data_IF_739548191532
#
_entry.id   IF_739548191532
#
_cell.length_a   1.000
_cell.length_b   1.000
_cell.length_c   1.000
_cell.angle_alpha   90.00
_cell.angle_beta   90.00
_cell.angle_gamma   90.00
#
_symmetry.space_group_name_H-M   'P 1'
#
loop_
_entity.id
_entity.type
_entity.pdbx_description
1 polymer ?
#
# COMPACT_ATOMS: atom_id res chain seq x y z
N UNK A 1 -2.66 3.56 -11.73
CA UNK A 1 -4.01 2.79 -11.72
C UNK A 1 -4.55 3.12 -12.43
N UNK A 2 -5.49 2.60 -12.45
CA UNK A 2 -7.12 2.66 -12.88
C UNK A 2 -8.30 2.79 -11.77
N UNK A 3 -8.40 3.78 -11.27
CA UNK A 3 -9.47 3.54 -10.47
C UNK A 3 -10.71 3.53 -11.32
N UNK A 4 -11.88 3.93 -10.34
CA UNK A 4 -13.47 3.74 -10.76
C UNK A 4 -13.43 4.88 -11.31
N UNK A 5 -14.71 5.74 -12.56
CA UNK A 5 -15.09 6.85 -12.64
C UNK A 5 -15.00 8.01 -11.17
N UNK A 6 -14.16 9.22 -11.28
CA UNK A 6 -14.50 10.27 -10.79
C UNK A 6 -14.06 9.48 -9.23
N UNK A 7 -13.32 8.56 -9.05
CA UNK A 7 -12.94 8.18 -7.85
C UNK A 7 -14.33 7.31 -6.60
N UNK A 8 -15.17 6.80 -7.76
CA UNK A 8 -16.05 6.56 -6.88
C UNK A 8 -15.92 5.48 -5.96
N UNK A 9 -16.70 5.55 -4.78
CA UNK A 9 -16.12 4.67 -3.64
C UNK A 9 -15.07 4.17 -3.08
N UNK A 10 -13.73 4.94 -3.51
CA UNK A 10 -12.76 4.97 -3.51
C UNK A 10 -12.29 5.74 -2.58
N UNK A 11 -11.29 5.84 -1.26
CA UNK A 11 -10.78 6.59 -0.68
C UNK A 11 -9.23 6.38 -0.52
N UNK A 12 -9.09 7.31 -0.61
CA UNK A 12 -7.44 7.05 -0.93
C UNK A 12 -6.84 7.40 0.77
N UNK A 13 -6.04 6.40 0.99
CA UNK A 13 -5.65 6.71 2.36
C UNK A 13 -3.95 7.14 2.34
N UNK A 14 -3.53 6.28 2.07
CA UNK A 14 -2.07 6.86 1.30
C UNK A 14 -1.72 7.34 0.25
N UNK A 15 -0.83 8.60 -0.19
CA UNK A 15 -0.44 9.05 -1.18
C UNK A 15 0.52 10.09 -1.08
N UNK A 16 1.45 10.00 -2.10
CA UNK A 16 2.60 10.59 -2.15
C UNK A 16 2.75 11.24 -3.35
N UNK A 17 3.79 12.64 -3.38
CA UNK A 17 4.22 12.87 -5.28
C UNK A 17 5.26 12.30 -5.04
N UNK A 18 5.58 11.01 -6.21
CA UNK A 18 7.47 11.05 -5.82
C UNK A 18 8.08 11.63 -6.72
N UNK A 19 9.67 11.20 -5.87
CA UNK A 19 10.43 12.15 -6.46
C UNK A 19 10.96 11.62 -7.85
N UNK A 20 11.24 12.92 -8.66
CA UNK A 20 11.38 12.84 -9.95
C UNK A 20 12.47 11.60 -10.13
N UNK A 21 13.29 11.69 -9.65
CA UNK A 21 14.12 10.16 -10.10
C UNK A 21 13.95 9.53 -9.79
N UNK A 22 13.08 8.57 -9.18
CA UNK A 22 12.59 7.59 -8.82
C UNK A 22 11.69 7.29 -10.12
N UNK A 23 11.80 7.65 -11.51
CA UNK A 23 11.00 8.25 -12.29
C UNK A 23 11.70 7.57 -13.42
N UNK A 24 13.68 8.02 -13.30
CA UNK A 24 14.66 7.96 -14.75
C UNK A 24 14.73 6.59 -15.63
N UNK A 25 14.14 5.26 -14.86
CA UNK A 25 14.31 4.41 -16.01
C UNK A 25 13.63 4.35 -16.79
N UNK A 26 13.92 3.52 -18.11
CA UNK A 26 13.41 3.50 -19.30
C UNK A 26 11.64 2.87 -19.09
N UNK A 27 10.46 3.36 -20.16
CA UNK A 27 9.33 2.50 -19.67
C UNK A 27 9.25 1.31 -19.77
N UNK A 28 8.33 0.58 -18.73
CA UNK A 28 8.18 -0.66 -18.58
C UNK A 28 7.31 -1.31 -17.41
N UNK A 29 6.66 -2.36 -17.53
CA UNK A 29 5.70 -2.49 -16.54
C UNK A 29 5.74 -2.29 -14.84
N UNK A 30 7.34 -1.84 -14.55
CA UNK A 30 7.45 -2.14 -13.39
C UNK A 30 8.78 -0.68 -13.33
N UNK A 31 8.85 -0.18 -14.15
CA UNK A 31 9.46 1.67 -14.45
C UNK A 31 8.46 2.56 -14.97
N UNK A 32 7.34 2.42 -15.03
CA UNK A 32 6.28 3.47 -15.12
C UNK A 32 5.90 3.83 -16.91
N UNK A 33 5.24 4.72 -17.02
CA UNK A 33 5.16 5.08 -18.37
C UNK A 33 4.90 6.13 -18.58
N UNK A 34 5.10 7.15 -19.94
CA UNK A 34 4.45 8.26 -20.21
C UNK A 34 3.93 9.42 -19.35
N UNK A 35 2.31 8.60 -18.91
CA UNK A 35 1.37 8.81 -18.00
C UNK A 35 1.54 9.54 -16.83
N UNK A 36 2.04 8.30 -16.43
CA UNK A 36 2.88 8.80 -14.87
C UNK A 36 3.69 9.65 -14.66
N UNK A 37 4.79 9.31 -15.40
CA UNK A 37 5.95 10.77 -15.40
C UNK A 37 5.32 12.02 -15.60
N UNK A 38 4.12 12.37 -16.51
CA UNK A 38 3.40 14.05 -16.51
C UNK A 38 2.65 14.15 -15.33
N UNK A 39 1.94 13.05 -15.30
CA UNK A 39 1.00 13.51 -13.97
C UNK A 39 2.06 13.73 -12.56
N UNK A 40 3.07 13.01 -12.21
CA UNK A 40 4.27 13.24 -11.43
C UNK A 40 4.91 14.74 -11.52
N UNK A 41 5.17 15.22 -13.16
CA UNK A 41 5.53 16.32 -13.24
C UNK A 41 4.86 17.54 -12.76
N UNK A 42 3.47 17.50 -12.93
CA UNK A 42 2.49 18.50 -12.56
C UNK A 42 2.37 18.43 -11.24
N UNK A 43 2.95 17.65 -10.46
CA UNK A 43 2.73 17.62 -8.91
C UNK A 43 1.65 17.08 -8.44
N UNK A 44 1.43 15.63 -9.45
CA UNK A 44 -0.17 15.06 -8.86
C UNK A 44 0.28 13.95 -8.33
N UNK A 45 -0.34 13.61 -6.93
CA UNK A 45 -0.06 13.03 -5.75
C UNK A 45 -0.25 11.38 -6.30
N UNK A 46 0.48 10.10 -6.04
CA UNK A 46 0.29 9.12 -6.54
C UNK A 46 -0.63 8.19 -5.07
N UNK A 47 -1.78 7.84 -5.43
CA UNK A 47 -2.15 6.80 -3.99
C UNK A 47 -1.38 5.78 -4.12
N UNK A 48 -0.63 4.81 -2.69
CA UNK A 48 -0.29 3.73 -3.07
C UNK A 48 -1.39 2.88 -1.64
N UNK A 49 -2.01 3.41 -0.73
CA UNK A 49 -3.28 2.63 0.12
C UNK A 49 -4.58 3.37 -0.35
N UNK A 50 -5.78 2.75 -0.70
CA UNK A 50 -6.55 3.40 -0.38
C UNK A 50 -7.95 1.92 -0.28
N UNK A 51 -8.86 2.84 0.14
CA UNK A 51 -10.69 1.48 0.35
C UNK A 51 -11.32 1.74 -0.60
N UNK A 52 -12.11 0.81 -0.79
CA UNK A 52 -12.92 0.91 -1.77
C UNK A 52 -14.82 0.17 -1.31
N UNK A 53 -15.59 0.94 -0.99
CA UNK A 53 -16.90 0.53 -0.61
C UNK A 53 -17.62 0.34 -2.08
N UNK A 54 -18.03 -0.78 -2.30
CA UNK A 54 -18.88 -1.11 -3.35
C UNK A 54 -20.22 -0.74 -2.87
N UNK A 55 -20.89 -0.61 -3.65
CA UNK A 55 -22.49 -0.61 -3.62
C UNK A 55 -22.77 -1.54 -3.36
N UNK A 56 -23.69 -1.59 -2.23
CA UNK A 56 -24.27 -2.89 -1.50
C UNK A 56 -23.64 -3.64 -0.60
N UNK A 57 -22.73 -2.47 0.33
CA UNK A 57 -21.81 -3.21 1.07
C UNK A 57 -20.22 -3.90 1.39
N UNK A 58 -20.01 -4.48 0.56
CA UNK A 58 -18.93 -5.16 0.40
C UNK A 58 -17.46 -3.71 0.36
N UNK A 59 -16.63 -4.05 0.70
CA UNK A 59 -15.29 -3.30 1.07
C UNK A 59 -13.83 -4.27 0.72
N UNK A 60 -13.61 -3.42 0.49
CA UNK A 60 -11.73 -4.44 0.03
C UNK A 60 -10.95 -2.96 0.05
N UNK A 61 -9.59 -3.40 0.21
CA UNK A 61 -8.45 -2.54 0.45
C UNK A 61 -7.46 -2.51 -0.91
N UNK A 62 -6.58 -1.74 -1.20
CA UNK A 62 -5.54 -1.86 -1.81
C UNK A 62 -4.08 -0.94 -1.27
N UNK A 63 -2.88 -1.96 -1.50
CA UNK A 63 -1.41 -1.40 -0.92
C UNK A 63 -0.80 -1.94 -1.81
N UNK A 64 0.22 -0.88 -2.57
CA UNK A 64 1.85 -1.06 -3.00
C UNK A 64 2.82 -1.38 -2.27
N UNK A 65 2.74 -1.64 -0.96
CA UNK A 65 3.79 -1.47 -0.03
C UNK A 65 4.55 -3.11 0.35
N UNK A 66 3.57 -4.01 -0.35
CA UNK A 66 3.98 -5.05 0.11
C UNK A 66 5.38 -6.10 -0.20
N UNK A 67 6.18 -5.70 -1.35
CA UNK A 67 7.52 -5.76 -1.36
C UNK A 67 8.83 -5.84 -0.63
N UNK A 68 8.72 -5.30 0.23
CA UNK A 68 9.75 -5.09 0.79
C UNK A 68 9.45 -5.48 2.55
N UNK A 69 9.69 -6.63 2.53
CA UNK A 69 9.74 -7.61 3.71
C UNK A 69 9.64 -6.85 5.03
N UNK A 70 10.89 -6.84 5.05
CA UNK A 70 11.70 -5.63 6.27
C UNK A 70 10.73 -4.70 6.62
N UNK A 71 9.81 -3.97 5.84
CA UNK A 71 8.67 -2.95 6.17
C UNK A 71 7.74 -3.38 7.42
N UNK A 72 7.44 -5.00 7.27
CA UNK A 72 6.69 -5.43 8.58
C UNK A 72 7.12 -5.03 10.01
N UNK A 73 8.93 -4.90 9.80
CA UNK A 73 9.23 -4.77 11.31
C UNK A 73 8.72 -2.96 11.95
N UNK A 74 7.97 -2.19 11.49
CA UNK A 74 7.74 -1.30 11.30
C UNK A 74 6.05 -1.03 12.03
N UNK A 75 5.28 -0.98 13.19
CA UNK A 75 4.36 -0.94 13.83
C UNK A 75 3.72 -0.08 12.73
N UNK A 76 3.34 0.89 12.62
CA UNK A 76 2.37 1.79 11.61
C UNK A 76 2.25 0.82 10.50
N UNK A 77 3.17 0.36 9.65
CA UNK A 77 3.21 -0.41 8.43
C UNK A 77 2.50 -1.50 8.42
N UNK A 78 2.05 -2.15 9.67
CA UNK A 78 1.52 -3.33 10.20
C UNK A 78 0.16 -2.76 10.52
N UNK A 79 -0.08 -2.12 11.43
CA UNK A 79 -1.25 -1.49 11.76
C UNK A 79 -1.88 -1.55 10.84
N UNK A 80 -1.83 -0.65 9.49
CA UNK A 80 -2.37 -0.22 8.84
C UNK A 80 -2.68 -1.07 8.05
N UNK A 81 -2.48 -2.19 7.50
CA UNK A 81 -2.88 -3.70 6.85
C UNK A 81 -4.03 -4.56 7.56
N UNK A 82 -3.39 -4.26 9.23
CA UNK A 82 -4.39 -4.88 9.97
C UNK A 82 -5.74 -4.42 10.23
N UNK A 83 -5.49 -3.12 10.46
CA UNK A 83 -7.12 -2.08 10.39
C UNK A 83 -7.93 -2.11 9.46
N UNK A 84 -6.99 -2.62 7.81
CA UNK A 84 -7.75 -2.98 6.49
C UNK A 84 -8.46 -4.50 6.36
N UNK A 85 -7.53 -5.25 7.29
CA UNK A 85 -8.08 -6.45 7.27
C UNK A 85 -9.17 -7.12 8.20
N UNK A 86 -9.45 -6.13 9.06
CA UNK A 86 -10.25 -5.90 10.20
C UNK A 86 -11.74 -5.35 9.55
N UNK A 87 -11.15 -3.87 8.92
CA UNK A 87 -12.47 -2.97 8.14
C UNK A 87 -13.07 -4.11 6.97
N UNK A 88 -12.47 -4.51 6.67
CA UNK A 88 -12.75 -5.23 5.61
C UNK A 88 -13.79 -6.45 5.69
N UNK A 89 -13.54 -7.07 6.57
CA UNK A 89 -14.02 -8.25 7.48
C UNK A 89 -15.08 -7.90 8.38
N UNK A 90 -15.23 -6.21 8.25
CA UNK A 90 -16.62 -5.57 9.24
C UNK A 90 -16.19 -5.92 10.82
N UNK A 91 -15.31 -6.31 10.92
CA UNK A 91 -14.76 -6.22 13.31
C UNK A 91 -14.34 -4.80 13.07
N UNK A 92 -15.03 -4.28 14.32
CA UNK A 92 -14.64 -2.83 15.32
C UNK A 92 -13.18 -2.98 15.68
N UNK A 93 -12.72 -2.12 15.10
CA UNK A 93 -11.47 -1.85 15.47
C UNK A 93 -10.69 -0.59 16.35
N UNK A 94 -10.19 -1.42 17.15
CA UNK A 94 -10.20 -0.04 18.77
C UNK A 94 -9.53 1.10 18.08
N UNK A 95 -9.38 2.05 18.76
CA UNK A 95 -9.22 3.51 18.82
C UNK A 95 -7.95 3.71 18.74
N UNK A 96 -7.14 2.65 18.86
CA UNK A 96 -5.46 2.74 19.06
C UNK A 96 -5.07 1.99 17.74
N UNK A 97 -6.45 1.07 16.81
CA UNK A 97 -5.75 0.24 15.89
C UNK A 97 -5.53 -1.35 16.30
N UNK A 98 -5.98 -2.17 15.52
CA UNK A 98 -5.42 -3.43 15.58
C UNK A 98 -4.40 -3.57 16.65
N UNK A 99 -4.44 -4.36 17.91
CA UNK A 99 -2.95 -4.59 18.19
C UNK A 99 -1.70 -5.95 17.52
N UNK A 100 -0.70 -5.67 17.12
CA UNK A 100 0.33 -6.80 16.97
C UNK A 100 1.11 -6.52 17.73
N UNK A 101 2.20 -7.86 17.99
CA UNK A 101 3.68 -7.35 18.35
C UNK A 101 4.31 -7.09 17.47
N UNK A 102 5.69 -6.53 17.63
CA UNK A 102 7.09 -6.50 16.68
C UNK A 102 7.57 -7.73 16.46
N UNK A 103 6.88 -7.89 15.36
CA UNK A 103 8.32 -9.36 14.84
C UNK A 103 9.41 -9.07 14.81
N UNK A 104 10.56 -9.91 16.28
CA UNK A 104 11.79 -10.36 15.77
C UNK A 104 12.58 -10.90 14.41
N UNK A 105 13.67 -9.97 14.57
CA UNK A 105 14.64 -10.55 13.36
C UNK A 105 14.44 -12.02 12.93
N UNK A 106 14.05 -12.91 14.15
CA UNK A 106 14.06 -14.06 13.32
C UNK A 106 12.91 -15.04 12.74
N UNK A 107 11.86 -14.15 13.74
CA UNK A 107 10.11 -14.38 13.07
C UNK A 107 9.96 -13.74 11.84
N UNK A 108 10.91 -12.63 11.60
CA UNK A 108 10.75 -11.85 9.95
C UNK A 108 11.03 -12.66 9.06
N UNK A 109 12.60 -13.54 9.37
CA UNK A 109 13.19 -13.78 8.44
C UNK A 109 12.74 -15.29 8.26
N UNK A 110 12.15 -15.86 9.30
CA UNK A 110 11.34 -17.07 9.49
C UNK A 110 10.79 -17.46 8.26
N UNK A 111 11.07 -18.92 7.34
CA UNK A 111 9.94 -19.02 5.79
C UNK A 111 10.43 -18.21 5.01
N UNK A 112 11.28 -17.10 4.64
CA UNK A 112 11.56 -16.59 3.55
C UNK A 112 11.85 -17.81 2.17
N UNK A 113 11.29 -17.83 1.30
CA UNK A 113 11.60 -18.67 -0.27
C UNK A 113 12.85 -18.62 -0.44
N UNK A 114 13.44 -17.01 -0.27
CA UNK A 114 14.86 -16.34 -1.31
C UNK A 114 15.65 -16.45 -0.08
N UNK A 115 17.09 -16.41 -0.08
CA UNK A 115 17.98 -16.33 0.65
C UNK A 115 18.12 -15.18 0.71
N UNK A 116 19.12 -14.87 1.65
CA UNK A 116 19.13 -13.48 2.35
C UNK A 116 19.78 -13.02 1.75
N UNK A 117 20.08 -11.80 1.04
CA UNK A 117 20.83 -10.78 0.27
C UNK A 117 22.26 -10.59 0.49
N UNK A 118 23.37 -10.77 0.48
CA UNK A 118 24.33 -10.69 0.57
C UNK A 118 25.31 -9.22 0.80
#
# INVERSE_FOLDING_TARGET
MRFAEGMKGVTPILSAVPPAETLKRPDGLRSGNPTVRKAVANGESQTTAWAFERPGGGRGFGFTGGHIHNNWAHDDYRKLVLNAICWNANVEIPNGGAPSKTPTREELDANQDEPKPK
#
